data_IF_011518318990
#
_entry.id   IF_011518318990
#
_cell.length_a   1.000
_cell.length_b   1.000
_cell.length_c   1.000
_cell.angle_alpha   90.00
_cell.angle_beta   90.00
_cell.angle_gamma   90.00
#
_symmetry.space_group_name_H-M   'P 1'
#
loop_
_entity.id
_entity.type
_entity.pdbx_description
1 polymer ?
#
# COMPACT_ATOMS: atom_id res chain seq x y z
N UNK A 1 -18.46 32.73 -104.20
CA UNK A 1 -17.96 31.20 -103.63
C UNK A 1 -16.59 31.53 -103.92
N UNK A 2 -15.49 31.79 -104.46
CA UNK A 2 -14.40 31.78 -104.57
C UNK A 2 -13.94 32.56 -103.46
N UNK A 3 -14.12 34.06 -102.93
CA UNK A 3 -13.86 34.63 -101.91
C UNK A 3 -13.88 34.20 -100.40
N UNK A 4 -14.92 33.51 -100.11
CA UNK A 4 -15.46 32.68 -98.65
C UNK A 4 -14.43 31.67 -98.19
N UNK A 5 -14.17 30.64 -99.46
CA UNK A 5 -13.38 29.63 -99.01
C UNK A 5 -11.76 30.47 -98.89
N UNK A 6 -11.30 31.31 -99.67
CA UNK A 6 -9.73 31.68 -98.93
C UNK A 6 -9.95 32.56 -97.92
N UNK A 7 -11.01 33.50 -97.54
CA UNK A 7 -10.96 33.48 -96.41
C UNK A 7 -10.92 32.68 -95.25
N UNK A 8 -11.70 31.78 -95.38
CA UNK A 8 -11.45 30.88 -94.04
C UNK A 8 -10.30 29.95 -93.99
N UNK A 9 -9.53 29.88 -95.63
CA UNK A 9 -8.01 28.74 -95.33
C UNK A 9 -7.34 30.08 -94.96
N UNK A 10 -7.42 31.34 -95.19
CA UNK A 10 -6.49 32.37 -94.44
C UNK A 10 -6.81 31.86 -92.96
N UNK A 11 -8.28 32.29 -92.83
CA UNK A 11 -8.42 32.07 -91.13
C UNK A 11 -7.85 30.49 -90.09
N UNK A 12 -8.16 29.52 -91.10
CA UNK A 12 -7.23 28.36 -90.38
C UNK A 12 -5.92 28.09 -90.06
N UNK A 13 -5.17 28.87 -91.47
CA UNK A 13 -3.76 28.99 -91.37
C UNK A 13 -3.32 30.09 -90.25
N UNK A 14 -4.33 31.08 -89.98
CA UNK A 14 -3.76 32.28 -88.66
C UNK A 14 -4.08 31.84 -87.07
N UNK A 15 -5.20 30.70 -87.24
CA UNK A 15 -5.64 30.19 -85.68
C UNK A 15 -4.63 28.94 -85.56
N UNK A 16 -3.83 28.62 -86.33
CA UNK A 16 -3.01 27.59 -85.88
C UNK A 16 -1.95 27.28 -85.52
N UNK A 17 -1.22 28.36 -84.70
CA UNK A 17 0.01 28.32 -83.88
C UNK A 17 -0.57 29.46 -81.99
N UNK A 18 -1.63 28.95 -82.20
CA UNK A 18 -1.98 30.12 -80.99
C UNK A 18 -2.01 28.49 -79.35
N UNK A 19 -1.57 27.49 -80.18
CA UNK A 19 -1.12 26.44 -79.37
C UNK A 19 -0.05 26.13 -78.99
N UNK A 20 0.47 27.65 -78.39
CA UNK A 20 2.18 27.84 -77.47
C UNK A 20 2.29 26.73 -77.21
N UNK A 21 3.68 25.65 -77.97
CA UNK A 21 3.98 24.37 -77.31
C UNK A 21 4.75 25.09 -76.25
N UNK A 22 4.63 24.32 -74.84
CA UNK A 22 4.92 24.39 -74.01
C UNK A 22 6.80 23.53 -74.48
N UNK A 23 7.67 24.38 -74.46
CA UNK A 23 8.78 23.40 -74.68
C UNK A 23 9.34 22.59 -73.92
N UNK A 24 10.21 21.31 -74.07
CA UNK A 24 10.87 20.61 -73.14
C UNK A 24 11.37 21.64 -71.95
N UNK A 25 12.12 22.45 -72.62
CA UNK A 25 12.49 23.52 -71.55
C UNK A 25 12.19 24.33 -70.84
N UNK A 26 10.45 25.00 -70.93
CA UNK A 26 9.77 25.34 -70.11
C UNK A 26 8.76 24.36 -69.28
N UNK A 27 8.77 23.55 -69.52
CA UNK A 27 8.94 22.16 -68.52
C UNK A 27 9.42 21.92 -67.37
N UNK A 28 10.79 21.88 -67.86
CA UNK A 28 11.73 21.56 -67.15
C UNK A 28 12.23 22.57 -65.69
N UNK A 29 11.65 23.87 -66.33
CA UNK A 29 11.38 25.27 -65.70
C UNK A 29 10.65 25.34 -64.84
N UNK A 30 9.22 24.92 -65.19
CA UNK A 30 8.40 24.80 -64.39
C UNK A 30 8.51 23.68 -62.77
N UNK A 31 9.15 22.27 -63.44
CA UNK A 31 9.47 21.71 -62.97
C UNK A 31 10.43 21.73 -61.45
N UNK A 32 11.50 22.15 -61.88
CA UNK A 32 12.50 23.09 -61.13
C UNK A 32 11.71 24.62 -59.81
N UNK A 33 10.70 25.09 -60.40
CA UNK A 33 9.95 25.65 -59.38
C UNK A 33 9.25 25.52 -58.49
N UNK A 34 8.29 24.60 -59.37
CA UNK A 34 7.46 23.50 -58.38
C UNK A 34 8.32 22.45 -57.10
N UNK A 35 9.09 22.10 -57.72
CA UNK A 35 10.29 21.05 -56.75
C UNK A 35 11.02 22.18 -55.97
N UNK A 36 11.06 23.42 -56.21
CA UNK A 36 11.83 24.26 -55.02
C UNK A 36 10.81 24.87 -53.84
N UNK A 37 9.27 24.94 -54.70
CA UNK A 37 8.42 25.53 -53.94
C UNK A 37 7.75 24.40 -53.17
N UNK A 38 7.79 22.84 -53.53
CA UNK A 38 7.31 21.87 -52.52
C UNK A 38 8.46 22.03 -51.61
N UNK A 39 9.83 21.75 -52.12
CA UNK A 39 10.92 21.81 -50.92
C UNK A 39 10.41 22.24 -49.36
N UNK A 40 10.44 23.51 -50.23
CA UNK A 40 10.08 25.07 -49.24
C UNK A 40 9.28 25.19 -48.31
N UNK A 41 8.49 24.29 -49.09
CA UNK A 41 6.49 23.87 -48.45
C UNK A 41 6.60 22.66 -47.19
N UNK A 42 7.53 21.66 -47.46
CA UNK A 42 7.54 20.41 -47.09
C UNK A 42 8.62 20.80 -45.60
N UNK A 43 9.73 21.82 -45.84
CA UNK A 43 10.58 22.55 -44.94
C UNK A 43 9.74 23.28 -43.75
N UNK A 44 8.95 24.17 -44.38
CA UNK A 44 8.04 24.56 -43.13
C UNK A 44 6.79 23.71 -42.68
N UNK A 45 6.59 23.49 -42.93
CA UNK A 45 5.52 21.70 -42.49
C UNK A 45 6.20 21.42 -41.23
N UNK A 46 7.47 20.68 -41.75
CA UNK A 46 8.26 19.87 -40.37
C UNK A 46 8.89 21.21 -39.91
N UNK A 47 9.00 21.69 -39.73
CA UNK A 47 9.72 23.13 -38.96
C UNK A 47 8.39 23.27 -37.57
N UNK A 48 6.92 23.47 -38.57
CA UNK A 48 6.16 24.04 -37.63
C UNK A 48 5.22 22.21 -36.66
N UNK A 49 5.91 21.16 -37.64
CA UNK A 49 4.89 20.09 -36.63
C UNK A 49 6.10 20.43 -35.62
N UNK A 50 7.38 20.35 -35.94
CA UNK A 50 8.97 20.04 -35.06
C UNK A 50 8.44 21.16 -33.68
N UNK A 51 7.82 22.18 -33.98
CA UNK A 51 7.84 23.28 -32.66
C UNK A 51 6.56 22.89 -32.15
N UNK A 52 5.40 22.42 -32.43
CA UNK A 52 3.97 21.67 -32.06
C UNK A 52 4.28 20.51 -31.58
N UNK A 53 5.68 19.46 -31.69
CA UNK A 53 5.92 18.44 -30.72
C UNK A 53 6.61 18.82 -29.72
N UNK A 54 7.62 19.69 -29.93
CA UNK A 54 8.71 20.23 -28.86
C UNK A 54 7.66 20.70 -27.34
N UNK A 55 6.52 22.22 -27.77
CA UNK A 55 5.48 22.42 -27.01
C UNK A 55 4.69 21.29 -26.50
N UNK A 56 4.29 20.39 -27.17
CA UNK A 56 3.50 19.00 -26.70
C UNK A 56 3.97 18.55 -25.44
N UNK A 57 4.87 18.04 -25.88
CA UNK A 57 6.37 17.36 -24.81
C UNK A 57 6.63 18.30 -23.57
N UNK A 58 6.57 19.41 -23.50
CA UNK A 58 7.13 20.43 -22.96
C UNK A 58 5.92 20.33 -21.84
N UNK A 59 4.85 20.47 -22.26
CA UNK A 59 3.54 20.78 -21.18
C UNK A 59 3.01 19.37 -20.91
N UNK A 60 3.41 17.95 -21.59
CA UNK A 60 3.31 16.67 -21.16
C UNK A 60 4.06 16.36 -20.01
N UNK A 61 5.52 17.01 -19.92
CA UNK A 61 6.44 16.59 -18.84
C UNK A 61 5.92 17.58 -17.59
N UNK A 62 5.87 18.74 -18.49
CA UNK A 62 5.10 19.53 -17.19
C UNK A 62 3.87 19.43 -16.20
N UNK A 63 2.73 18.50 -16.60
CA UNK A 63 1.38 18.31 -16.34
C UNK A 63 1.91 16.82 -15.48
N UNK A 64 3.20 15.66 -15.73
CA UNK A 64 3.21 14.87 -15.33
C UNK A 64 4.29 15.10 -13.79
N UNK A 65 4.76 15.84 -14.26
CA UNK A 65 5.83 16.45 -12.78
C UNK A 65 5.34 16.80 -11.85
N UNK A 66 3.76 17.71 -12.23
CA UNK A 66 2.88 18.27 -11.18
C UNK A 66 2.21 17.34 -10.70
N UNK A 67 1.73 15.83 -11.05
CA UNK A 67 0.91 14.75 -10.75
C UNK A 67 2.01 13.90 -10.16
N UNK A 68 2.80 14.05 -10.28
CA UNK A 68 3.80 13.33 -9.73
C UNK A 68 4.54 14.09 -8.50
N UNK A 69 4.16 14.92 -8.29
CA UNK A 69 4.30 16.02 -7.16
C UNK A 69 2.86 15.94 -5.95
N UNK A 70 2.12 15.86 -6.45
CA UNK A 70 0.90 16.01 -6.20
C UNK A 70 0.57 14.44 -5.11
N UNK A 71 0.93 13.25 -5.76
CA UNK A 71 1.10 12.30 -5.38
C UNK A 71 2.37 11.49 -4.46
N UNK A 72 3.25 12.18 -4.61
CA UNK A 72 4.25 11.68 -3.72
C UNK A 72 3.34 13.03 -2.17
N UNK A 73 2.68 13.93 -2.64
CA UNK A 73 2.51 14.65 -1.15
C UNK A 73 1.54 14.03 -0.37
N UNK A 74 0.62 13.47 -1.15
CA UNK A 74 -0.58 12.39 -0.86
C UNK A 74 0.06 11.12 -0.40
N UNK A 75 1.11 10.22 -1.02
CA UNK A 75 1.73 9.50 -0.15
C UNK A 75 2.34 9.74 1.56
N UNK A 76 3.12 10.90 1.50
CA UNK A 76 3.55 11.20 2.47
C UNK A 76 2.73 11.61 3.65
N UNK A 77 1.59 12.02 3.33
CA UNK A 77 0.27 12.40 4.64
C UNK A 77 -0.04 11.13 4.59
N UNK A 78 -0.60 10.15 4.01
CA UNK A 78 -0.72 9.17 4.09
C UNK A 78 0.24 8.10 5.61
N UNK A 79 1.81 8.23 4.50
CA UNK A 79 2.53 7.47 5.53
C UNK A 79 2.58 7.72 6.89
N UNK A 80 2.34 9.22 7.16
CA UNK A 80 2.42 9.97 8.37
C UNK A 80 0.69 8.97 9.07
N UNK A 81 -0.02 9.45 8.46
CA UNK A 81 -1.33 9.26 9.24
C UNK A 81 -1.40 7.68 9.48
N UNK A 82 -0.96 6.65 8.65
CA UNK A 82 -0.82 5.43 8.70
C UNK A 82 0.71 4.95 10.15
N UNK A 83 1.69 5.80 10.58
CA UNK A 83 2.42 5.50 11.03
C UNK A 83 2.02 6.07 12.44
N UNK A 84 1.17 7.11 12.74
CA UNK A 84 0.42 7.83 13.70
C UNK A 84 -0.60 6.82 14.31
N UNK A 85 -1.46 6.21 13.09
CA UNK A 85 -2.38 5.20 14.10
C UNK A 85 -1.44 3.87 14.56
N UNK A 86 -0.98 3.01 13.56
CA UNK A 86 0.36 2.22 14.18
C UNK A 86 0.70 2.31 15.60
N UNK A 87 1.33 3.69 15.76
CA UNK A 87 2.14 4.12 17.31
C UNK A 87 0.11 3.84 18.48
N UNK A 88 -0.38 4.40 18.04
CA UNK A 88 -1.78 4.68 18.51
C UNK A 88 -1.87 3.29 19.40
N UNK A 89 -2.13 2.79 18.53
CA UNK A 89 -2.81 1.00 18.35
C UNK A 89 -1.88 0.43 19.23
N UNK A 90 -0.18 0.49 19.03
CA UNK A 90 0.89 -0.06 19.35
C UNK A 90 0.55 0.30 21.11
N UNK A 91 0.21 1.37 21.89
CA UNK A 91 -0.06 2.09 23.09
C UNK A 91 -1.57 1.22 23.86
N UNK A 92 -2.35 1.29 22.87
CA UNK A 92 -3.60 1.08 23.01
C UNK A 92 -3.30 -1.15 23.71
N UNK A 93 -2.76 -1.64 22.64
CA UNK A 93 -2.18 -2.98 22.85
C UNK A 93 -1.40 -2.96 23.99
N UNK A 94 -0.46 -2.38 24.33
CA UNK A 94 1.09 -2.52 25.56
C UNK A 94 -0.48 -2.24 26.84
N UNK A 95 -1.30 -1.44 27.18
CA UNK A 95 -1.90 -0.94 27.74
C UNK A 95 -2.70 -2.17 28.61
N UNK A 96 -3.43 -2.48 27.39
CA UNK A 96 -4.49 -4.04 27.24
C UNK A 96 -3.73 -4.99 27.67
N UNK A 97 -2.60 -5.34 27.38
CA UNK A 97 -1.41 -6.55 27.48
C UNK A 97 -0.87 -6.16 29.18
N UNK A 98 -0.91 -4.84 29.41
CA UNK A 98 0.14 -4.91 31.36
C UNK A 98 -1.50 -4.99 31.84
N UNK A 99 -2.79 -4.68 31.45
CA UNK A 99 -3.77 -4.64 32.14
C UNK A 99 -4.02 -6.69 32.65
N UNK A 100 -4.41 -7.13 31.33
CA UNK A 100 -4.16 -8.67 31.34
C UNK A 100 -3.33 -8.82 32.10
N UNK A 101 -2.36 -8.68 32.00
CA UNK A 101 -1.29 -9.18 33.22
C UNK A 101 -1.07 -8.63 34.17
N UNK A 102 -1.77 -7.99 34.84
CA UNK A 102 -1.55 -7.65 36.00
C UNK A 102 -2.63 -8.53 36.99
N UNK A 103 -3.64 -8.46 35.62
CA UNK A 103 -5.28 -9.53 36.16
C UNK A 103 -4.84 -10.61 36.73
N UNK A 104 -3.85 -11.26 35.78
CA UNK A 104 -3.59 -12.50 35.70
C UNK A 104 -2.62 -13.36 37.33
N UNK A 105 -1.65 -12.12 37.41
CA UNK A 105 -1.02 -12.09 38.75
C UNK A 105 -1.91 -11.78 39.54
N UNK A 106 -3.15 -10.75 39.81
CA UNK A 106 -3.83 -10.91 41.22
C UNK A 106 -4.49 -12.45 41.11
N UNK A 107 -4.80 -12.80 39.78
CA UNK A 107 -5.65 -14.30 40.39
C UNK A 107 -4.48 -15.24 40.93
N UNK A 108 -3.82 -15.10 40.43
CA UNK A 108 -2.35 -16.31 40.70
C UNK A 108 -2.24 -15.84 42.61
N UNK A 109 -2.42 -14.51 43.10
CA UNK A 109 -2.30 -14.28 44.36
C UNK A 109 -3.14 -14.41 45.36
N UNK A 110 -4.57 -14.54 44.31
CA UNK A 110 -5.98 -14.54 45.09
C UNK A 110 -6.14 -16.40 45.52
N UNK A 111 -6.10 -16.92 44.33
CA UNK A 111 -5.88 -18.16 44.47
C UNK A 111 -4.77 -19.16 45.10
N UNK A 112 -3.50 -18.87 44.84
CA UNK A 112 -2.34 -19.42 45.46
C UNK A 112 -2.08 -19.30 46.76
N UNK A 113 -1.90 -18.19 47.09
CA UNK A 113 -2.10 -17.78 48.83
C UNK A 113 -2.81 -18.78 49.50
N UNK A 114 -4.33 -19.12 49.60
CA UNK A 114 -5.14 -19.64 50.18
C UNK A 114 -4.85 -20.87 50.05
N UNK A 115 -4.53 -21.49 49.11
CA UNK A 115 -4.15 -23.03 48.52
C UNK A 115 -3.01 -23.43 49.49
N UNK A 116 -2.10 -22.27 49.32
CA UNK A 116 -0.87 -22.80 50.04
C UNK A 116 -0.68 -22.72 51.28
N UNK A 117 -1.52 -21.64 52.26
CA UNK A 117 -1.90 -21.96 53.34
C UNK A 117 -2.36 -22.93 53.71
N UNK A 118 -3.25 -23.19 53.33
CA UNK A 118 -4.28 -24.84 53.80
C UNK A 118 -3.55 -25.61 53.63
N UNK A 119 -2.57 -25.75 52.65
CA UNK A 119 -1.80 -27.17 52.89
C UNK A 119 -1.08 -27.12 53.58
N UNK A 120 -0.35 -26.29 53.90
CA UNK A 120 0.84 -25.86 55.30
C UNK A 120 -0.53 -26.55 56.53
N UNK A 121 -1.16 -25.62 56.80
CA UNK A 121 -2.04 -25.99 57.96
C UNK A 121 -2.40 -27.66 57.70
N UNK A 122 -3.17 -28.38 56.63
CA UNK A 122 -3.01 -29.47 56.91
C UNK A 122 -2.35 -30.98 57.16
N UNK A 123 -0.88 -30.25 57.05
CA UNK A 123 -0.06 -30.84 57.77
C UNK A 123 0.66 -30.48 59.06
N UNK A 124 -0.16 -29.75 59.88
CA UNK A 124 0.43 -29.30 61.14
C UNK A 124 -0.82 -30.17 61.88
N UNK A 125 -1.94 -30.01 61.31
CA UNK A 125 -3.35 -30.43 61.89
C UNK A 125 -3.18 -32.19 61.94
N UNK A 126 -2.39 -32.34 61.06
CA UNK A 126 -1.95 -34.06 61.01
C UNK A 126 -1.21 -34.28 62.23
N UNK A 127 0.11 -33.70 62.36
CA UNK A 127 0.70 -33.90 63.12
C UNK A 127 -0.11 -33.81 64.56
N UNK A 128 -0.40 -32.70 64.53
CA UNK A 128 -1.33 -32.66 66.36
C UNK A 128 -2.47 -33.76 66.57
N UNK A 129 -3.00 -34.22 65.30
CA UNK A 129 -3.75 -35.56 65.92
C UNK A 129 -3.21 -36.73 65.79
N UNK A 130 -1.77 -36.99 65.27
CA UNK A 130 -0.80 -37.74 65.49
C UNK A 130 -0.06 -38.12 67.02
N UNK A 131 -0.42 -36.69 67.43
CA UNK A 131 0.12 -36.87 69.01
C UNK A 131 -1.10 -36.27 69.95
N UNK A 132 -1.66 -36.53 69.55
CA UNK A 132 -3.36 -36.68 70.29
C UNK A 132 -3.21 -37.60 70.37
N UNK A 133 -3.46 -38.44 69.66
CA UNK A 133 -4.16 -40.01 69.22
C UNK A 133 -2.75 -41.20 70.40
N UNK A 134 -1.91 -40.79 70.40
CA UNK A 134 -0.72 -41.45 71.15
C UNK A 134 -1.18 -40.91 72.39
N UNK A 135 -1.44 -39.44 73.19
CA UNK A 135 -1.74 -39.42 74.41
C UNK A 135 -3.12 -40.14 74.54
N UNK A 136 -3.75 -39.90 73.99
CA UNK A 136 -5.38 -40.98 74.20
C UNK A 136 -4.58 -42.50 74.69
N UNK A 137 -4.16 -42.91 73.79
CA UNK A 137 -3.47 -44.40 74.08
C UNK A 137 -2.44 -44.43 75.35
N UNK A 138 -1.91 -43.63 75.51
CA UNK A 138 -1.32 -43.83 77.30
C UNK A 138 -2.15 -43.11 78.07
N UNK A 139 -3.12 -42.55 78.09
CA UNK A 139 -4.17 -42.10 79.07
C UNK A 139 -5.04 -43.95 78.94
N UNK A 140 -5.48 -44.16 78.54
CA UNK A 140 -6.37 -45.69 78.51
C UNK A 140 -5.55 -46.71 79.03
N UNK A 141 -4.10 -46.72 78.49
CA UNK A 141 -2.96 -47.69 79.48
C UNK A 141 -2.76 -47.64 80.91
N UNK A 142 -2.86 -46.48 80.86
CA UNK A 142 -2.66 -46.00 82.48
C UNK A 142 -4.23 -46.21 82.82
N UNK A 143 -4.98 -45.97 82.65
CA UNK A 143 -6.39 -46.37 83.31
C UNK A 143 -6.81 -47.56 83.01
N UNK A 144 -6.57 -48.29 82.28
CA UNK A 144 -6.29 -49.89 82.61
C UNK A 144 -5.62 -50.30 83.45
N UNK A 145 -4.44 -49.95 84.05
CA UNK A 145 -3.24 -49.84 85.17
C UNK A 145 -3.73 -50.23 86.32
N UNK A 146 -4.61 -48.44 86.40
CA UNK A 146 -5.14 -47.89 87.63
C UNK A 146 -6.38 -48.78 87.97
N UNK A 147 -7.66 -49.35 86.74
CA UNK A 147 -8.17 -50.17 87.20
C UNK A 147 -7.67 -51.21 88.13
N UNK A 148 -6.70 -52.14 87.19
CA UNK A 148 -6.18 -53.50 87.72
C UNK A 148 -5.72 -53.11 88.87
N UNK A 149 -5.23 -52.24 89.83
CA UNK A 149 -4.57 -51.60 90.76
C UNK A 149 -5.73 -52.02 91.91
N UNK A 150 -7.00 -50.93 91.77
CA UNK A 150 -7.94 -51.01 91.92
C UNK A 150 -8.93 -52.56 92.30
N UNK A 151 -8.89 -52.97 91.75
CA UNK A 151 -8.85 -55.01 91.85
C UNK A 151 -8.40 -55.58 92.87
N UNK A 152 -7.31 -55.43 93.01
CA UNK A 152 -6.33 -55.52 93.76
C UNK A 152 -6.40 -55.03 95.21
N UNK A 153 -6.74 -54.25 95.11
CA UNK A 153 -6.85 -53.75 96.18
C UNK A 153 -8.03 -54.11 97.80
N UNK A 154 -9.31 -54.45 96.48
CA UNK A 154 -10.36 -55.07 96.98
C UNK A 154 -10.96 -56.61 97.57
#
# INVERSE_FOLDING_TARGET
>A
MKLITTSMIVFSLFSGPASSSLTQADIDKIRLIVKEEVETAVARSESRTKEYLEASESRTKEYVSQEIAKVNTTLSEMDKRLTGEIRSLDKQLNNLFMLVLALVAFIAVVIGVPQIIVALQRKEVRAQDEKIEAQQKQIEALEKEMAIYRQERT
#
